data_IF_147476510621
#
_entry.id   IF_147476510621
#
_cell.length_a   1.000
_cell.length_b   1.000
_cell.length_c   1.000
_cell.angle_alpha   90.00
_cell.angle_beta   90.00
_cell.angle_gamma   90.00
#
_symmetry.space_group_name_H-M   'P 1'
#
loop_
_entity.id
_entity.type
_entity.pdbx_description
1 polymer ?
#
# COMPACT_ATOMS: atom_id res chain seq x y z
N UNK A 1 -27.70 -10.22 -2.68
CA UNK A 1 -26.28 -9.61 -2.60
C UNK A 1 -26.46 -8.04 -2.89
N UNK A 2 -26.10 -7.05 -1.84
CA UNK A 2 -26.61 -5.78 -1.84
C UNK A 2 -25.62 -5.06 -2.52
N UNK A 3 -26.03 -4.20 -4.14
CA UNK A 3 -25.44 -3.72 -4.84
C UNK A 3 -25.20 -2.34 -4.21
N UNK A 4 -24.71 -2.00 -3.51
CA UNK A 4 -23.96 -0.90 -2.53
C UNK A 4 -23.80 0.08 -3.89
N UNK A 5 -24.58 0.80 -4.44
CA UNK A 5 -24.90 2.08 -5.17
C UNK A 5 -24.34 3.59 -4.58
N UNK A 6 -22.89 3.77 -4.33
CA UNK A 6 -22.77 4.92 -3.45
C UNK A 6 -23.79 5.94 -4.50
N UNK A 7 -23.70 6.73 -3.59
CA UNK A 7 -24.71 7.98 -4.73
C UNK A 7 -24.24 9.27 -4.40
N UNK A 8 -22.70 10.00 -4.86
CA UNK A 8 -21.91 10.68 -4.79
C UNK A 8 -20.86 10.46 -4.93
N UNK A 9 -20.16 10.57 -5.14
CA UNK A 9 -18.10 10.42 -4.50
C UNK A 9 -18.10 9.59 -3.55
N UNK A 10 -17.02 8.63 -3.48
CA UNK A 10 -16.39 8.04 -2.64
C UNK A 10 -14.98 7.16 -3.18
N UNK A 11 -14.74 7.06 -1.69
CA UNK A 11 -13.21 6.30 -1.82
C UNK A 11 -12.98 5.00 -1.42
N UNK A 12 -12.28 4.24 -2.51
CA UNK A 12 -11.77 2.87 -2.43
C UNK A 12 -10.51 3.17 -2.44
N UNK A 13 -9.82 2.14 -1.00
CA UNK A 13 -8.96 1.69 -0.59
C UNK A 13 -8.11 0.69 -0.96
N UNK A 14 -7.58 0.15 -1.60
CA UNK A 14 -6.73 -0.82 -1.80
C UNK A 14 -5.37 -1.35 -1.22
N UNK A 15 -5.26 -1.99 -0.35
CA UNK A 15 -4.44 -2.16 0.62
C UNK A 15 -3.73 -3.52 1.11
N UNK A 16 -2.21 -3.51 1.46
CA UNK A 16 -1.85 -5.03 1.83
C UNK A 16 0.40 -4.82 1.53
N UNK A 17 0.73 -6.00 2.01
CA UNK A 17 2.11 -5.82 1.41
C UNK A 17 2.95 -5.63 0.20
N UNK A 18 4.32 -5.89 0.25
CA UNK A 18 4.70 -5.96 -1.87
C UNK A 18 3.83 -7.50 -2.03
N UNK A 19 4.16 -7.11 -3.41
CA UNK A 19 3.84 -8.66 -3.98
C UNK A 19 2.33 -9.07 -3.91
N UNK A 20 1.72 -8.40 -3.11
CA UNK A 20 0.11 -8.42 -3.12
C UNK A 20 -0.91 -8.32 -4.16
N UNK A 21 -0.45 -7.92 -5.57
CA UNK A 21 -1.15 -7.41 -6.49
C UNK A 21 -2.34 -6.07 -6.28
N UNK A 22 -1.82 -5.05 -5.48
CA UNK A 22 -2.37 -3.62 -5.36
C UNK A 22 -2.62 -3.16 -6.51
N UNK A 23 -1.22 -2.69 -7.37
CA UNK A 23 -1.15 -2.11 -8.50
C UNK A 23 -1.97 -2.77 -9.50
N UNK A 24 -1.81 -3.72 -9.73
CA UNK A 24 -2.96 -5.31 -10.59
C UNK A 24 -4.29 -4.68 -10.31
N UNK A 25 -4.95 -4.69 -9.16
CA UNK A 25 -6.35 -4.31 -8.86
C UNK A 25 -6.57 -3.20 -8.87
N UNK A 26 -5.43 -2.02 -8.66
CA UNK A 26 -5.97 -0.07 -9.28
C UNK A 26 -6.10 -0.25 -10.98
N UNK A 27 -4.99 -1.09 -11.72
CA UNK A 27 -5.41 -1.25 -12.96
C UNK A 27 -6.54 -1.51 -13.15
N UNK A 28 -6.75 -2.78 -12.96
CA UNK A 28 -7.87 -3.25 -13.22
C UNK A 28 -9.21 -2.88 -12.82
N UNK A 29 -9.76 -1.43 -12.16
CA UNK A 29 -10.15 -0.65 -12.00
C UNK A 29 -10.61 0.27 -12.29
N UNK A 30 -9.51 0.76 -12.85
CA UNK A 30 -8.91 2.20 -13.92
C UNK A 30 -9.78 1.85 -15.12
N UNK A 31 -9.54 0.30 -15.70
CA UNK A 31 -9.29 -0.25 -16.66
C UNK A 31 -11.21 -0.55 -17.40
N UNK A 32 -11.72 -0.40 -15.94
CA UNK A 32 -13.37 -1.08 -16.17
C UNK A 32 -13.81 0.09 -16.25
N UNK A 33 -13.56 1.52 -15.39
CA UNK A 33 -14.08 3.10 -15.45
C UNK A 33 -13.75 3.54 -17.27
N UNK A 34 -12.49 3.01 -17.63
CA UNK A 34 -12.68 3.47 -19.31
C UNK A 34 -13.73 2.88 -20.22
N UNK A 35 -13.46 1.04 -19.64
CA UNK A 35 -14.88 0.54 -20.49
C UNK A 35 -16.15 1.35 -20.26
N UNK A 36 -16.08 1.82 -18.87
CA UNK A 36 -17.81 2.60 -18.80
C UNK A 36 -17.56 3.93 -19.58
N UNK A 37 -16.12 4.46 -20.69
CA UNK A 37 -16.24 5.55 -20.42
C UNK A 37 -16.29 6.89 -19.52
N UNK A 38 -15.71 6.58 -18.87
CA UNK A 38 -15.26 8.01 -17.66
C UNK A 38 -14.15 7.96 -17.64
N UNK A 39 -14.04 9.35 -17.46
CA UNK A 39 -13.03 10.33 -17.50
C UNK A 39 -12.13 9.83 -16.35
N UNK A 40 -10.82 9.73 -16.26
CA UNK A 40 -9.77 8.90 -15.36
C UNK A 40 -8.67 9.86 -15.36
N UNK A 41 -8.33 10.10 -14.54
CA UNK A 41 -6.84 10.34 -14.23
C UNK A 41 -6.14 9.86 -13.15
N UNK A 42 -4.67 9.24 -13.40
CA UNK A 42 -3.95 9.04 -12.99
C UNK A 42 -2.37 9.28 -11.79
N UNK A 43 -2.82 9.39 -10.72
CA UNK A 43 -1.31 9.85 -10.04
C UNK A 43 -0.42 8.86 -9.19
N UNK A 44 0.75 9.02 -9.46
CA UNK A 44 1.75 8.43 -8.14
C UNK A 44 2.83 9.35 -8.10
N UNK A 45 3.23 8.80 -6.53
CA UNK A 45 4.25 9.49 -5.91
C UNK A 45 5.22 9.51 -6.32
N UNK A 46 6.32 10.61 -6.63
CA UNK A 46 7.32 10.59 -7.20
C UNK A 46 8.42 9.96 -6.75
N UNK A 47 8.15 10.18 -5.04
CA UNK A 47 9.40 9.31 -4.36
C UNK A 47 9.52 7.65 -4.66
N UNK A 48 8.23 7.45 -5.30
CA UNK A 48 8.42 5.67 -5.78
C UNK A 48 9.82 5.76 -7.07
N UNK A 49 10.92 5.82 -6.48
CA UNK A 49 11.64 5.41 -7.17
C UNK A 49 12.43 3.82 -7.99
N UNK A 50 11.50 2.80 -7.72
CA UNK A 50 11.59 1.26 -7.69
C UNK A 50 11.49 1.26 -9.28
N UNK A 51 10.23 1.57 -9.73
CA UNK A 51 10.20 1.12 -11.10
C UNK A 51 9.45 2.40 -12.14
N UNK A 52 10.18 2.30 -13.58
CA UNK A 52 10.00 3.32 -14.08
C UNK A 52 9.40 4.44 -14.26
N UNK A 53 10.14 5.47 -14.46
CA UNK A 53 9.82 7.21 -13.92
C UNK A 53 8.13 7.59 -14.52
N UNK A 54 7.27 7.02 -15.23
CA UNK A 54 6.16 7.99 -16.05
C UNK A 54 4.87 7.26 -15.90
N UNK A 55 4.64 5.56 -15.45
CA UNK A 55 3.84 4.71 -15.57
C UNK A 55 3.80 3.93 -14.10
N UNK A 56 2.37 3.63 -13.93
CA UNK A 56 1.37 2.15 -13.64
C UNK A 56 2.01 1.30 -14.03
N UNK A 57 3.05 0.05 -13.84
CA UNK A 57 3.00 -1.22 -14.40
C UNK A 57 2.63 -2.18 -13.51
N UNK A 58 2.10 -2.82 -13.77
CA UNK A 58 1.75 -4.23 -13.17
C UNK A 58 2.54 -5.47 -13.93
N UNK A 59 2.99 -5.91 -12.62
CA UNK A 59 4.24 -7.30 -13.06
C UNK A 59 3.87 -7.88 -14.36
N UNK A 60 1.80 -7.83 -14.60
CA UNK A 60 1.27 -8.79 -15.83
C UNK A 60 1.38 -8.15 -17.07
N UNK A 61 2.40 -6.33 -17.01
CA UNK A 61 2.07 -6.16 -18.61
C UNK A 61 2.06 -5.21 -18.29
N UNK A 62 0.76 -4.56 -17.82
CA UNK A 62 -0.25 -3.34 -18.24
C UNK A 62 0.52 -2.44 -17.74
N UNK A 63 0.87 -1.22 -18.66
CA UNK A 63 0.72 0.03 -18.28
C UNK A 63 0.01 1.05 -18.14
N UNK A 64 -0.26 2.32 -17.33
CA UNK A 64 -1.38 3.40 -17.38
C UNK A 64 -0.60 4.55 -17.45
N UNK A 65 -0.05 5.35 -18.25
CA UNK A 65 0.44 6.81 -17.96
C UNK A 65 -0.58 7.25 -16.37
N UNK A 66 0.65 7.33 -15.79
CA UNK A 66 0.46 8.44 -14.62
C UNK A 66 0.99 9.58 -14.28
N UNK A 67 0.39 10.82 -13.93
CA UNK A 67 1.03 11.75 -13.35
C UNK A 67 1.86 11.46 -12.48
N UNK A 68 3.44 12.25 -12.13
CA UNK A 68 4.17 12.24 -11.39
C UNK A 68 3.67 13.52 -10.20
N UNK A 69 3.62 13.13 -9.35
CA UNK A 69 3.66 14.35 -8.25
C UNK A 69 4.36 14.26 -7.03
N UNK A 70 5.00 15.40 -6.63
CA UNK A 70 5.91 15.46 -5.38
C UNK A 70 5.18 15.41 -3.71
N UNK A 71 4.05 16.74 -3.88
CA UNK A 71 3.11 16.35 -2.98
C UNK A 71 1.57 16.05 -3.36
N UNK A 72 1.11 15.96 -2.34
CA UNK A 72 -0.77 15.82 -2.12
C UNK A 72 -1.62 16.98 -2.83
N UNK A 73 -1.13 17.92 -2.21
CA UNK A 73 -1.58 19.22 -2.98
C UNK A 73 -1.13 19.88 -4.67
N UNK A 74 -0.17 19.10 -5.26
CA UNK A 74 -0.26 18.94 -6.43
C UNK A 74 -1.21 18.30 -7.25
N UNK A 75 -1.92 17.48 -6.62
CA UNK A 75 -2.91 16.43 -7.43
C UNK A 75 -4.02 17.95 -7.64
N UNK A 76 -4.96 18.34 -6.90
CA UNK A 76 -6.29 19.49 -7.24
C UNK A 76 -6.13 20.04 -8.32
N UNK A 77 -4.77 20.81 -8.56
CA UNK A 77 -4.56 21.66 -9.83
C UNK A 77 -4.20 21.17 -10.68
N UNK A 78 -4.43 19.75 -10.89
CA UNK A 78 -3.70 18.62 -12.27
C UNK A 78 -5.29 18.16 -12.74
N UNK A 79 -6.28 18.32 -11.76
CA UNK A 79 -7.71 17.53 -11.99
C UNK A 79 -8.34 18.39 -12.87
N UNK A 80 -8.58 17.77 -14.43
CA UNK A 80 -9.13 17.79 -15.30
C UNK A 80 -11.19 18.02 -14.92
N UNK A 81 -11.61 19.57 -15.35
CA UNK A 81 -13.14 19.66 -15.10
C UNK A 81 -14.00 17.94 -15.10
N UNK A 82 -13.97 17.77 -16.10
CA UNK A 82 -14.86 16.23 -16.70
C UNK A 82 -14.39 15.05 -16.19
N UNK A 83 -13.05 14.86 -15.26
CA UNK A 83 -12.79 13.85 -14.06
C UNK A 83 -13.61 13.23 -13.46
N UNK A 84 -14.01 12.18 -13.64
CA UNK A 84 -15.08 11.51 -12.62
C UNK A 84 -14.11 10.54 -11.66
N UNK A 85 -13.23 10.00 -12.18
CA UNK A 85 -12.33 8.99 -11.13
C UNK A 85 -10.91 9.15 -11.18
N UNK A 86 -10.64 8.94 -9.71
CA UNK A 86 -8.98 9.86 -9.38
C UNK A 86 -8.60 8.66 -9.15
N UNK A 87 -7.58 7.81 -9.75
CA UNK A 87 -6.73 6.55 -9.01
C UNK A 87 -5.06 7.49 -8.93
N UNK A 88 -5.08 7.12 -7.51
CA UNK A 88 -3.59 7.43 -7.01
C UNK A 88 -2.98 6.11 -6.44
N UNK A 89 -1.50 5.77 -6.97
CA UNK A 89 -0.75 4.40 -6.04
C UNK A 89 0.00 5.01 -5.60
N UNK A 90 0.89 3.78 -4.74
CA UNK A 90 1.78 4.30 -3.74
C UNK A 90 1.56 5.20 -2.76
N UNK A 91 0.28 5.36 -2.14
CA UNK A 91 -0.41 6.53 -1.34
C UNK A 91 0.58 6.34 0.02
N UNK A 92 1.46 5.48 0.32
CA UNK A 92 1.72 5.55 1.58
C UNK A 92 3.29 6.41 1.33
N UNK A 93 3.74 7.18 0.37
CA UNK A 93 4.57 8.18 0.44
C UNK A 93 4.04 9.58 0.47
N UNK A 94 3.00 9.78 0.44
CA UNK A 94 2.69 11.17 0.78
C UNK A 94 2.86 11.42 1.82
N UNK A 95 2.33 12.42 2.39
CA UNK A 95 2.10 12.96 3.91
C UNK A 95 0.68 12.94 4.41
N UNK A 96 0.41 13.46 5.50
CA UNK A 96 -1.31 13.40 5.16
C UNK A 96 -2.34 14.04 5.19
N UNK A 97 -1.81 14.76 4.62
CA UNK A 97 -2.44 15.59 3.58
C UNK A 97 -2.87 15.57 2.29
N UNK A 98 -2.45 13.91 2.20
CA UNK A 98 -3.14 12.85 1.27
C UNK A 98 -4.90 12.71 1.64
N UNK A 99 -5.47 12.54 2.99
CA UNK A 99 -6.53 12.30 3.37
C UNK A 99 -7.32 13.35 2.97
N UNK A 100 -7.29 14.91 3.30
CA UNK A 100 -8.00 16.03 3.02
C UNK A 100 -8.19 16.13 1.60
N UNK A 101 -6.82 16.22 0.54
CA UNK A 101 -6.89 15.62 -0.79
C UNK A 101 -8.23 14.75 -1.54
N UNK A 102 -8.50 13.62 -0.66
CA UNK A 102 -9.04 12.15 -1.31
C UNK A 102 -10.51 12.67 -0.74
N UNK A 103 -10.70 12.96 0.38
CA UNK A 103 -11.99 13.64 1.21
C UNK A 103 -12.76 14.72 0.32
N UNK A 104 -11.91 15.92 0.05
CA UNK A 104 -12.22 16.68 -1.17
C UNK A 104 -12.81 16.25 -2.25
N UNK A 105 -11.85 15.30 -2.81
CA UNK A 105 -12.37 14.49 -4.22
C UNK A 105 -13.54 13.94 -4.18
N UNK A 106 -13.72 13.02 -2.92
CA UNK A 106 -14.90 12.28 -2.91
C UNK A 106 -16.05 13.28 -2.61
N UNK A 107 -16.07 14.39 -1.66
CA UNK A 107 -17.11 14.99 -1.51
C UNK A 107 -17.59 16.13 -2.91
N UNK A 108 -16.77 15.98 -3.87
CA UNK A 108 -17.03 17.01 -4.96
C UNK A 108 -17.51 15.67 -5.95
N UNK A 109 -18.43 14.66 -5.59
CA UNK A 109 -18.69 13.68 -6.26
C UNK A 109 -17.81 12.52 -7.02
N UNK A 110 -16.43 12.68 -7.31
CA UNK A 110 -15.70 11.85 -7.57
C UNK A 110 -15.45 10.56 -7.20
N UNK A 111 -14.95 9.62 -7.75
CA UNK A 111 -14.50 8.56 -7.26
C UNK A 111 -12.89 8.16 -7.43
N UNK A 112 -12.47 7.83 -6.01
CA UNK A 112 -11.19 8.02 -5.41
C UNK A 112 -10.52 6.65 -5.40
N UNK A 113 -9.75 6.33 -6.36
CA UNK A 113 -9.16 4.59 -6.29
C UNK A 113 -8.09 5.15 -5.76
N UNK A 114 -7.69 4.48 -4.01
CA UNK A 114 -6.39 4.51 -3.54
C UNK A 114 -5.20 3.68 -3.71
N UNK A 115 -4.68 3.02 -3.79
CA UNK A 115 -3.28 2.00 -3.69
C UNK A 115 -1.90 2.33 -2.75
N UNK A 116 -1.60 1.39 -1.77
CA UNK A 116 -0.54 1.44 -0.90
C UNK A 116 -0.28 0.40 -0.38
N UNK A 117 1.00 0.65 0.86
CA UNK A 117 1.59 -0.42 1.41
C UNK A 117 0.46 -0.13 2.92
N UNK A 118 0.05 -1.23 3.37
CA UNK A 118 -0.64 -0.89 4.68
C UNK A 118 0.58 -0.69 5.94
N UNK A 119 1.90 -1.44 5.64
CA UNK A 119 2.87 -1.63 6.49
C UNK A 119 4.33 -1.06 6.51
N UNK A 120 5.06 -0.88 7.04
CA UNK A 120 6.61 -0.88 6.05
C UNK A 120 7.33 -2.51 6.76
N UNK A 121 8.87 -2.03 6.37
CA UNK A 121 9.35 -3.38 6.35
C UNK A 121 9.47 -4.00 7.76
N UNK A 122 9.08 -3.18 9.05
CA UNK A 122 9.13 -3.46 10.20
C UNK A 122 7.95 -3.90 10.82
N UNK A 123 6.67 -3.93 9.75
CA UNK A 123 5.27 -4.09 10.53
C UNK A 123 4.20 -3.02 10.79
N UNK A 124 5.14 -1.65 10.91
CA UNK A 124 4.27 -0.40 11.64
C UNK A 124 3.55 -0.12 10.43
N UNK A 125 2.40 0.58 10.66
CA UNK A 125 1.42 1.17 9.89
C UNK A 125 2.29 2.48 8.92
N UNK A 126 2.10 2.40 7.53
CA UNK A 126 2.98 3.24 6.44
C UNK A 126 2.69 4.40 6.49
N UNK A 127 3.03 5.66 6.59
CA UNK A 127 2.75 7.02 6.51
C UNK A 127 1.03 7.55 7.12
N UNK A 128 0.61 7.92 5.71
CA UNK A 128 -0.95 8.29 6.07
C UNK A 128 -1.86 7.09 5.86
N UNK A 129 -1.67 5.73 5.23
CA UNK A 129 -2.34 5.16 5.46
C UNK A 129 -3.19 4.17 6.85
N UNK A 130 -3.09 4.39 7.97
CA UNK A 130 -4.32 4.35 8.59
C UNK A 130 -5.52 5.56 8.81
N UNK A 131 -4.90 6.52 8.65
CA UNK A 131 -6.12 7.53 8.47
C UNK A 131 -6.73 7.52 7.15
N UNK A 132 -6.05 6.75 5.72
CA UNK A 132 -7.23 6.47 4.44
C UNK A 132 -8.05 5.37 5.22
N UNK A 133 -7.13 4.31 5.74
CA UNK A 133 -8.50 3.05 6.10
C UNK A 133 -9.55 3.50 6.35
N UNK A 134 -9.71 4.26 7.53
CA UNK A 134 -10.78 4.91 8.37
C UNK A 134 -11.12 5.98 8.03
N UNK A 135 -11.11 6.44 7.07
CA UNK A 135 -12.04 7.37 5.69
C UNK A 135 -12.65 6.83 4.14
N UNK A 136 -12.16 5.85 4.20
CA UNK A 136 -12.63 5.04 2.78
C UNK A 136 -13.86 4.17 3.17
N UNK A 137 -14.91 4.13 2.45
CA UNK A 137 -15.97 3.85 1.81
C UNK A 137 -15.68 2.06 1.94
N UNK A 138 -15.23 1.77 1.03
CA UNK A 138 -14.36 0.42 0.54
C UNK A 138 -12.94 0.12 0.94
N UNK A 139 -12.53 -0.59 2.00
CA UNK A 139 -11.10 -1.09 1.98
C UNK A 139 -11.48 -2.63 1.59
N UNK A 140 -10.19 -2.62 0.31
CA UNK A 140 -9.43 -4.03 0.27
C UNK A 140 -8.26 -4.42 0.73
N UNK A 141 -8.01 -5.32 1.76
CA UNK A 141 -6.75 -5.90 2.21
C UNK A 141 -6.02 -6.83 1.41
N UNK A 142 -5.28 -6.79 0.24
CA UNK A 142 -4.56 -8.15 -0.18
C UNK A 142 -3.77 -8.47 0.24
N UNK A 143 -3.80 -9.94 0.13
CA UNK A 143 -2.37 -10.63 0.21
C UNK A 143 -1.54 -11.34 -0.46
N UNK A 144 -0.11 -11.36 -0.29
CA UNK A 144 0.52 -12.06 -0.95
C UNK A 144 0.59 -13.33 -0.50
N UNK A 145 1.66 -13.89 -1.05
CA UNK A 145 2.02 -15.81 -0.64
C UNK A 145 3.23 -15.44 -0.16
N UNK A 146 2.95 -16.52 1.28
CA UNK A 146 4.68 -16.01 2.16
C UNK A 146 5.39 -17.31 1.15
N UNK A 147 6.64 -16.62 1.03
CA UNK A 147 7.96 -17.56 0.35
C UNK A 147 8.46 -18.37 1.37
N UNK A 148 8.28 -18.63 2.70
CA UNK A 148 8.70 -19.27 3.56
C UNK A 148 7.55 -20.73 3.74
N UNK A 149 6.23 -20.81 4.18
CA UNK A 149 5.65 -21.61 3.94
C UNK A 149 4.84 -21.69 3.21
N UNK A 150 4.40 -20.82 2.12
CA UNK A 150 3.11 -20.58 1.44
C UNK A 150 1.33 -20.01 1.95
N UNK A 151 1.73 -20.06 2.95
CA UNK A 151 0.26 -19.42 3.84
C UNK A 151 0.13 -18.03 3.46
N UNK A 152 -1.45 -17.32 3.42
CA UNK A 152 -1.12 -16.13 2.96
C UNK A 152 -0.38 -14.99 3.71
N UNK A 153 0.33 -14.03 3.09
CA UNK A 153 0.94 -12.99 3.33
C UNK A 153 0.52 -11.61 3.94
N UNK A 154 1.01 -11.12 4.68
CA UNK A 154 0.22 -9.40 5.53
C UNK A 154 1.60 -9.13 5.61
N UNK A 155 2.56 -9.27 5.16
CA UNK A 155 3.93 -8.34 5.95
C UNK A 155 5.12 -8.45 4.28
N UNK A 156 5.82 -7.63 4.57
CA UNK A 156 6.97 -7.25 4.06
C UNK A 156 8.33 -7.67 4.46
N UNK A 157 8.80 -8.70 4.06
CA UNK A 157 10.45 -9.02 4.59
C UNK A 157 11.17 -7.87 4.19
N UNK A 158 12.42 -7.28 4.20
CA UNK A 158 12.91 -6.32 4.04
C UNK A 158 14.51 -7.39 4.45
N UNK A 159 15.46 -7.70 3.40
CA UNK A 159 16.69 -8.71 3.65
C UNK A 159 17.45 -7.52 2.98
N UNK A 160 18.84 -7.24 4.35
CA UNK A 160 20.06 -6.44 3.70
C UNK A 160 21.04 -7.64 3.74
N UNK A 161 21.46 -8.31 2.63
CA UNK A 161 22.85 -9.01 2.39
C UNK A 161 22.40 -10.98 3.29
N UNK A 162 20.86 -10.76 2.71
CA UNK A 162 20.15 -12.04 2.92
C UNK A 162 19.78 -12.15 4.07
N UNK A 163 19.69 -11.54 5.02
CA UNK A 163 19.58 -11.28 6.79
C UNK A 163 18.74 -10.17 7.16
N UNK A 164 17.50 -10.99 7.80
CA UNK A 164 16.09 -9.76 7.99
C UNK A 164 17.02 -7.92 8.71
N UNK A 165 16.62 -7.24 8.19
CA UNK A 165 16.39 -5.75 8.09
C UNK A 165 16.54 -5.44 9.63
N UNK A 166 17.43 -4.54 10.38
CA UNK A 166 17.04 -3.93 11.67
C UNK A 166 15.89 -3.45 11.98
N UNK A 167 15.00 -3.64 12.99
CA UNK A 167 14.23 -2.30 13.06
C UNK A 167 14.19 -1.24 13.44
N UNK A 168 15.85 -0.31 13.17
CA UNK A 168 15.76 1.34 12.95
C UNK A 168 16.56 1.28 11.77
N UNK A 169 17.06 0.45 11.32
CA UNK A 169 17.39 0.72 9.64
C UNK A 169 16.39 1.66 8.70
N UNK A 170 16.83 2.71 8.17
CA UNK A 170 16.02 3.43 7.43
C UNK A 170 14.69 2.75 6.56
N UNK A 171 13.41 3.72 6.71
CA UNK A 171 12.32 2.79 6.29
C UNK A 171 12.09 2.88 4.42
N UNK A 172 12.80 3.85 3.79
CA UNK A 172 13.15 4.35 2.45
C UNK A 172 14.78 4.50 2.33
N UNK A 173 15.14 3.43 1.74
CA UNK A 173 16.46 3.21 1.33
C UNK A 173 17.00 3.66 -0.09
N UNK A 174 17.88 4.15 -0.52
CA UNK A 174 18.19 3.72 -1.61
C UNK A 174 19.93 3.54 -1.87
N UNK A 175 19.97 2.23 -2.74
CA UNK A 175 21.65 1.43 -3.28
C UNK A 175 22.20 0.94 -2.44
N UNK A 176 21.22 0.25 -1.32
CA UNK A 176 21.82 -1.11 -1.10
C UNK A 176 21.30 -2.72 -1.93
N UNK A 177 21.97 -3.64 -1.99
CA UNK A 177 21.43 -4.95 -2.59
C UNK A 177 20.36 -5.53 -1.56
N UNK A 178 19.58 -5.21 -1.22
CA UNK A 178 18.27 -5.41 -0.52
C UNK A 178 17.28 -6.45 -1.21
N UNK A 179 16.45 -7.54 -0.66
CA UNK A 179 15.85 -8.20 -1.18
C UNK A 179 14.48 -7.62 -0.48
N UNK A 180 13.16 -7.58 -1.00
CA UNK A 180 11.75 -8.01 -0.28
C UNK A 180 11.27 -9.16 -0.83
N UNK A 181 10.69 -9.46 0.18
CA UNK A 181 10.04 -10.84 0.28
C UNK A 181 8.43 -10.97 0.98
N UNK A 182 7.34 -11.07 0.16
CA UNK A 182 6.67 -11.32 1.09
C UNK A 182 6.02 -12.39 2.31
N UNK A 183 5.90 -12.21 3.43
CA UNK A 183 5.99 -13.19 4.48
C UNK A 183 4.33 -13.22 5.31
N UNK A 184 4.13 -14.28 6.04
CA UNK A 184 3.39 -14.20 6.82
C UNK A 184 4.05 -13.48 8.02
N UNK A 185 2.97 -13.13 8.97
CA UNK A 185 3.18 -13.11 10.42
C UNK A 185 4.18 -13.84 11.15
N UNK A 186 4.05 -14.79 11.16
CA UNK A 186 4.78 -15.57 11.94
C UNK A 186 6.25 -15.85 11.27
N UNK A 187 6.64 -15.89 10.34
CA UNK A 187 7.96 -15.68 9.40
C UNK A 187 8.07 -14.66 9.38
N UNK A 188 7.88 -13.19 9.37
CA UNK A 188 8.54 -11.96 9.75
C UNK A 188 9.32 -11.28 10.37
N UNK A 189 9.99 -11.17 10.44
CA UNK A 189 11.61 -10.99 11.91
C UNK A 189 11.97 -9.81 11.47
N UNK A 190 12.29 -9.01 12.34
CA UNK A 190 12.70 -7.70 12.27
C UNK A 190 13.60 -7.86 13.67
N UNK A 191 14.63 -7.98 13.67
CA UNK A 191 15.73 -7.74 14.61
C UNK A 191 15.45 -6.11 15.78
N UNK A 192 15.45 -6.22 16.54
CA UNK A 192 15.47 -5.13 18.03
C UNK A 192 17.14 -5.66 18.41
N UNK A 193 17.08 -4.50 18.58
CA UNK A 193 19.03 -4.80 19.06
C UNK A 193 18.64 -4.56 20.52
N UNK A 194 17.58 -4.30 21.26
CA UNK A 194 17.52 -3.90 22.78
C UNK A 194 16.70 -4.98 23.08
N UNK A 195 16.24 -6.27 22.69
CA UNK A 195 15.41 -7.66 22.68
C UNK A 195 16.44 -8.39 22.90
N UNK A 196 17.60 -8.84 23.84
CA UNK A 196 18.13 -10.15 24.17
C UNK A 196 17.27 -11.33 23.75
N UNK A 197 17.16 -12.27 22.98
CA UNK A 197 16.66 -13.42 23.57
C UNK A 197 16.37 -13.89 24.75
N UNK A 198 15.01 -13.76 25.18
CA UNK A 198 14.43 -14.66 26.36
C UNK A 198 14.76 -15.93 26.01
N UNK A 199 15.95 -16.56 26.01
CA UNK A 199 16.06 -17.86 26.10
C UNK A 199 14.74 -18.82 26.88
N UNK A 200 14.19 -19.76 26.58
CA UNK A 200 13.47 -20.72 26.85
C UNK A 200 13.45 -20.60 28.27
N UNK A 201 12.90 -20.09 29.10
CA UNK A 201 13.02 -21.00 30.41
C UNK A 201 11.58 -22.31 30.47
N UNK A 202 12.74 -23.16 31.16
CA UNK A 202 11.51 -24.25 30.68
C UNK A 202 10.25 -24.58 31.49
N UNK A 203 9.47 -24.95 31.11
CA UNK A 203 7.76 -24.57 31.97
C UNK A 203 8.00 -24.89 33.74
N UNK A 204 8.01 -24.30 34.11
CA UNK A 204 7.48 -24.29 35.57
C UNK A 204 6.69 -25.78 35.73
N UNK A 205 7.02 -26.83 36.39
CA UNK A 205 6.16 -27.66 36.78
C UNK A 205 5.12 -27.30 38.00
N UNK A 206 4.33 -27.00 37.50
CA UNK A 206 3.01 -26.83 38.68
C UNK A 206 2.78 -28.10 39.44
N UNK A 207 3.83 -28.06 40.62
CA UNK A 207 3.33 -28.88 41.66
C UNK A 207 2.26 -29.17 42.24
N UNK A 208 0.97 -29.39 42.06
CA UNK A 208 -0.41 -29.54 42.53
C UNK A 208 -0.15 -30.09 43.64
N UNK A 209 -0.79 -28.92 44.88
CA UNK A 209 -1.11 -29.12 46.13
C UNK A 209 -2.28 -28.50 46.95
#
# INVERSE_FOLDING_TARGET
MYHYRHSGGWIELICGSMFSGKTEELIRRVRRAKIAKQHVQVFKSRLDIRYHFNQISSHSGYQYDATLVDAAEDIPPLIDEETTVVAIDEVQFFDWRIAEVCSTLADSGRRVILAGLDMDFRGEPFGPMPLLMAQAEEVDKLHAICTVCGAPASRTQRLIDGRPANYDDPVIMVGASEVYEARCRHHHVVPRKDLEPVLDQPPTTYTQA
#
